data_IF_269569852820
#
_entry.id   IF_269569852820
#
_cell.length_a   1.000
_cell.length_b   1.000
_cell.length_c   1.000
_cell.angle_alpha   90.00
_cell.angle_beta   90.00
_cell.angle_gamma   90.00
#
_symmetry.space_group_name_H-M   'P 1'
#
loop_
_entity.id
_entity.type
_entity.pdbx_description
1 polymer ?
#
# COMPACT_ATOMS: atom_id res chain seq x y z
N UNK A 1 -35.74 -50.26 9.70
CA UNK A 1 -34.48 -50.06 8.65
C UNK A 1 -35.37 -49.57 7.37
N UNK A 2 -35.51 -48.25 7.09
CA UNK A 2 -35.62 -47.95 6.05
C UNK A 2 -35.37 -47.84 4.37
N UNK A 3 -35.54 -48.93 3.50
CA UNK A 3 -34.77 -48.04 2.41
C UNK A 3 -34.28 -47.31 1.38
N UNK A 4 -33.64 -46.50 1.33
CA UNK A 4 -33.64 -45.17 0.31
C UNK A 4 -33.50 -46.25 -1.11
N UNK A 5 -34.36 -45.61 -2.44
CA UNK A 5 -34.05 -46.08 -3.29
C UNK A 5 -33.35 -44.40 -4.12
N UNK A 6 -33.07 -45.21 -5.16
CA UNK A 6 -31.58 -44.22 -5.74
C UNK A 6 -33.12 -43.29 -7.03
N UNK A 7 -33.49 -41.77 -7.01
CA UNK A 7 -33.36 -41.49 -7.91
C UNK A 7 -32.82 -40.93 -9.05
N UNK A 8 -32.71 -41.65 -10.20
CA UNK A 8 -31.90 -41.06 -11.34
C UNK A 8 -33.12 -40.59 -12.42
N UNK A 9 -32.68 -39.20 -12.40
CA UNK A 9 -33.93 -38.56 -13.39
C UNK A 9 -32.91 -38.53 -14.66
N UNK A 10 -32.97 -39.07 -15.53
CA UNK A 10 -32.74 -38.85 -16.97
C UNK A 10 -32.47 -37.98 -17.95
N UNK A 11 -33.31 -37.11 -17.67
CA UNK A 11 -33.63 -35.67 -18.49
C UNK A 11 -33.12 -34.49 -17.91
N UNK A 12 -31.93 -34.15 -17.77
CA UNK A 12 -31.70 -32.67 -17.87
C UNK A 12 -30.65 -32.85 -19.17
N UNK A 13 -30.61 -31.89 -19.97
CA UNK A 13 -29.91 -31.37 -21.26
C UNK A 13 -29.06 -31.00 -20.58
N UNK A 14 -27.27 -30.67 -20.97
CA UNK A 14 -26.61 -30.04 -20.60
C UNK A 14 -26.42 -28.68 -20.32
N UNK A 15 -26.64 -28.33 -19.39
CA UNK A 15 -26.43 -26.46 -18.90
C UNK A 15 -25.64 -26.00 -19.51
N UNK A 16 -25.33 -24.84 -20.76
CA UNK A 16 -24.42 -24.39 -21.42
C UNK A 16 -23.26 -23.98 -19.96
N UNK A 17 -21.98 -23.99 -19.99
CA UNK A 17 -20.97 -23.92 -19.14
C UNK A 17 -21.12 -22.22 -19.16
N UNK A 18 -21.72 -22.20 -17.49
CA UNK A 18 -22.12 -21.16 -17.20
C UNK A 18 -20.70 -20.35 -17.03
N UNK A 19 -20.39 -19.02 -17.46
CA UNK A 19 -19.33 -17.99 -18.18
C UNK A 19 -18.48 -18.61 -16.48
N UNK A 20 -17.65 -18.56 -16.02
CA UNK A 20 -16.49 -18.26 -15.53
C UNK A 20 -16.24 -16.97 -14.88
N UNK A 21 -17.12 -16.67 -13.75
CA UNK A 21 -17.00 -15.34 -13.11
C UNK A 21 -15.98 -14.96 -12.91
N UNK A 22 -14.67 -13.99 -13.74
CA UNK A 22 -13.86 -13.02 -13.85
C UNK A 22 -13.84 -12.75 -12.27
N UNK A 23 -12.94 -13.24 -11.41
CA UNK A 23 -12.47 -12.30 -9.99
C UNK A 23 -12.03 -11.25 -10.71
N UNK A 24 -12.63 -9.97 -9.90
CA UNK A 24 -12.71 -8.84 -10.05
C UNK A 24 -10.80 -9.05 -9.18
N UNK A 25 -10.05 -7.49 -10.18
CA UNK A 25 -8.83 -7.23 -9.93
C UNK A 25 -8.90 -6.65 -8.50
N UNK A 26 -9.30 -5.19 -8.72
CA UNK A 26 -9.68 -4.57 -8.24
C UNK A 26 -11.13 -4.58 -7.60
N UNK A 27 -11.81 -4.20 -6.62
CA UNK A 27 -13.11 -4.03 -5.66
C UNK A 27 -12.92 -2.57 -5.27
N UNK A 28 -14.64 -2.13 -5.71
CA UNK A 28 -15.22 -0.54 -5.77
C UNK A 28 -15.14 -0.52 -4.18
N UNK A 29 -14.91 0.80 -4.22
CA UNK A 29 -14.45 1.58 -2.28
C UNK A 29 -15.84 0.68 -1.87
N UNK A 30 -17.41 0.66 -2.10
CA UNK A 30 -18.18 0.58 -0.82
C UNK A 30 -18.17 -1.03 -0.72
N UNK A 31 -17.79 -2.07 -1.85
CA UNK A 31 -17.75 -3.02 -1.59
C UNK A 31 -16.24 -3.94 -0.57
N UNK A 32 -15.07 -2.76 -0.40
CA UNK A 32 -13.85 -2.36 0.14
C UNK A 32 -13.99 -2.25 1.22
N UNK A 33 -15.22 -1.53 1.64
CA UNK A 33 -15.50 -0.84 2.73
C UNK A 33 -16.35 -1.57 3.51
N UNK A 34 -17.21 -2.07 2.95
CA UNK A 34 -17.79 -3.71 3.37
C UNK A 34 -16.95 -4.60 3.49
N UNK A 35 -15.89 -5.10 3.63
CA UNK A 35 -14.90 -6.65 2.86
C UNK A 35 -16.06 -6.76 2.30
N UNK A 36 -17.03 -7.25 1.59
CA UNK A 36 -17.93 -7.81 0.68
C UNK A 36 -17.07 -7.88 -0.58
N UNK A 37 -17.67 -8.95 -0.90
CA UNK A 37 -17.24 -9.54 -2.79
C UNK A 37 -17.53 -8.67 -3.67
N UNK A 38 -16.67 -7.88 -4.33
CA UNK A 38 -17.12 -7.48 -5.46
C UNK A 38 -16.34 -8.32 -6.72
N UNK A 39 -17.35 -8.48 -8.11
CA UNK A 39 -17.12 -8.97 -9.18
C UNK A 39 -17.14 -8.16 -10.28
N UNK A 40 -16.28 -6.62 -10.11
CA UNK A 40 -15.89 -6.14 -10.65
C UNK A 40 -16.83 -5.09 -11.91
N UNK A 41 -17.80 -5.36 -11.78
CA UNK A 41 -18.85 -4.34 -12.96
C UNK A 41 -18.88 -3.34 -12.28
N UNK A 42 -19.29 -2.30 -13.56
CA UNK A 42 -19.87 -0.80 -12.84
C UNK A 42 -20.81 -0.63 -13.74
N UNK A 43 -21.85 -0.86 -12.72
CA UNK A 43 -22.36 -0.78 -11.05
C UNK A 43 -21.66 -2.21 -10.80
N UNK A 44 -21.36 -2.48 -9.86
CA UNK A 44 -20.72 -3.80 -9.14
C UNK A 44 -21.79 -4.52 -8.52
N UNK A 45 -22.63 -5.63 -9.31
CA UNK A 45 -24.06 -6.65 -8.81
C UNK A 45 -23.97 -6.53 -7.23
N UNK A 46 -23.48 -6.59 -6.33
CA UNK A 46 -23.25 -6.26 -4.82
C UNK A 46 -23.90 -4.33 -4.92
N UNK A 47 -23.23 -3.68 -5.60
CA UNK A 47 -23.77 -2.15 -5.39
C UNK A 47 -24.86 -2.04 -5.98
N UNK A 48 -25.60 -2.64 -6.99
CA UNK A 48 -26.88 -2.20 -7.53
C UNK A 48 -27.83 -3.39 -6.61
N UNK A 49 -27.66 -4.31 -6.31
CA UNK A 49 -28.88 -4.73 -5.29
C UNK A 49 -28.45 -3.82 -3.56
N UNK A 50 -27.81 -2.99 -3.36
CA UNK A 50 -27.87 -2.43 -2.46
C UNK A 50 -27.84 -0.89 -2.38
N UNK A 51 -28.54 -0.51 -3.96
CA UNK A 51 -28.57 0.79 -4.38
C UNK A 51 -27.04 1.49 -3.84
N UNK A 52 -26.30 1.23 -3.60
CA UNK A 52 -25.32 2.01 -3.23
C UNK A 52 -24.20 2.63 -4.47
N UNK A 53 -23.78 4.08 -4.05
CA UNK A 53 -22.76 4.11 -5.18
C UNK A 53 -21.50 3.69 -5.32
N UNK A 54 -21.13 2.96 -6.28
CA UNK A 54 -20.08 2.16 -7.16
C UNK A 54 -19.12 3.15 -7.70
N UNK A 55 -18.07 3.60 -6.95
CA UNK A 55 -17.07 4.29 -7.19
C UNK A 55 -15.40 2.98 -7.67
N UNK A 56 -15.25 3.20 -8.18
CA UNK A 56 -13.38 2.83 -8.32
C UNK A 56 -12.68 3.53 -8.58
N UNK A 57 -11.93 3.81 -7.19
CA UNK A 57 -10.42 4.97 -7.43
C UNK A 57 -9.82 5.36 -8.83
N UNK A 58 -9.48 6.61 -9.64
CA UNK A 58 -9.30 6.58 -10.74
C UNK A 58 -7.45 6.35 -10.62
N UNK A 59 -7.28 5.40 -11.60
CA UNK A 59 -5.59 4.99 -11.93
C UNK A 59 -4.90 6.30 -11.51
N UNK A 60 -5.34 7.59 -12.10
CA UNK A 60 -4.81 8.72 -11.92
C UNK A 60 -4.31 9.03 -10.56
N UNK A 61 -5.60 9.08 -9.62
CA UNK A 61 -5.70 9.47 -8.07
C UNK A 61 -4.18 7.86 -7.98
N UNK A 62 -4.66 7.09 -7.68
CA UNK A 62 -3.25 6.04 -7.24
C UNK A 62 -2.23 5.84 -7.46
N UNK A 63 -1.68 6.14 -9.16
CA UNK A 63 -0.31 6.48 -9.50
C UNK A 63 -0.06 7.64 -9.01
N UNK A 64 -0.57 9.31 -8.57
CA UNK A 64 -0.32 10.48 -8.48
C UNK A 64 0.10 10.08 -6.64
N UNK A 65 -1.10 9.05 -5.80
CA UNK A 65 -0.37 8.74 -4.17
C UNK A 65 1.04 7.90 -4.26
N UNK A 66 0.81 7.07 -4.87
CA UNK A 66 1.97 5.80 -5.08
C UNK A 66 3.74 6.95 -5.60
N UNK A 67 3.49 8.27 -6.68
CA UNK A 67 4.75 8.68 -6.80
C UNK A 67 4.75 9.31 -5.40
N UNK A 68 3.76 10.05 -4.88
CA UNK A 68 4.35 11.16 -3.78
C UNK A 68 4.71 10.14 -2.70
N UNK A 69 4.22 9.47 -2.03
CA UNK A 69 4.82 8.20 -1.16
C UNK A 69 6.47 8.26 -1.74
N UNK A 70 6.34 7.27 -2.63
CA UNK A 70 7.66 7.27 -3.15
C UNK A 70 8.88 8.29 -2.97
N UNK A 71 8.19 9.04 -3.40
CA UNK A 71 9.50 10.47 -3.39
C UNK A 71 9.87 10.76 -1.44
N UNK A 72 8.52 11.09 -1.09
CA UNK A 72 8.89 10.97 0.56
C UNK A 72 9.77 10.00 1.19
N UNK A 73 9.05 8.58 0.45
CA UNK A 73 10.53 7.40 0.76
C UNK A 73 11.83 7.79 0.78
N UNK A 74 12.06 8.25 -0.36
CA UNK A 74 13.46 8.23 -1.13
C UNK A 74 13.79 9.88 0.43
N UNK A 75 13.22 10.92 0.08
CA UNK A 75 13.54 12.16 0.95
C UNK A 75 13.67 11.86 2.44
N UNK A 76 13.01 10.81 3.39
CA UNK A 76 13.12 10.29 4.56
C UNK A 76 14.31 9.39 4.90
N UNK A 77 14.89 8.29 3.78
CA UNK A 77 15.71 7.94 3.50
C UNK A 77 17.29 8.38 3.65
N UNK A 78 17.20 9.10 2.89
CA UNK A 78 18.39 10.19 2.73
C UNK A 78 18.68 10.64 3.51
N UNK A 79 17.31 11.30 4.73
CA UNK A 79 17.45 12.27 5.76
C UNK A 79 18.23 10.93 6.85
N UNK A 80 17.69 10.10 7.04
CA UNK A 80 17.99 9.11 7.85
C UNK A 80 19.73 8.85 7.56
N UNK A 81 20.15 8.26 6.60
CA UNK A 81 21.52 8.41 6.13
C UNK A 81 22.32 9.19 6.77
N UNK A 82 22.00 11.00 5.96
CA UNK A 82 22.59 12.08 7.00
C UNK A 82 23.13 11.69 8.62
N UNK A 83 21.77 11.27 9.28
CA UNK A 83 21.84 11.30 10.59
C UNK A 83 22.55 10.21 11.05
N UNK A 84 22.99 8.80 10.29
CA UNK A 84 23.73 8.02 10.58
C UNK A 84 25.10 8.18 10.52
N UNK A 85 25.40 9.22 9.47
CA UNK A 85 26.67 9.31 8.77
C UNK A 85 27.61 9.77 9.88
N UNK A 86 26.57 11.07 10.48
CA UNK A 86 26.87 12.09 11.05
C UNK A 86 27.41 10.88 12.72
N UNK A 87 26.44 10.45 13.20
CA UNK A 87 26.81 9.40 14.34
C UNK A 87 27.89 8.95 14.44
N UNK A 88 28.17 8.43 12.82
CA UNK A 88 29.57 7.09 13.09
C UNK A 88 30.67 7.89 12.51
N UNK A 89 30.44 9.66 12.15
CA UNK A 89 31.92 10.33 12.12
C UNK A 89 32.33 10.60 13.61
N UNK A 90 31.23 11.08 14.20
CA UNK A 90 31.15 11.45 15.90
C UNK A 90 31.63 10.32 16.69
N UNK A 91 31.34 9.36 16.62
CA UNK A 91 32.18 7.83 17.41
C UNK A 91 33.59 8.07 17.07
N UNK A 92 34.24 8.11 15.44
CA UNK A 92 36.01 8.50 15.52
C UNK A 92 36.68 9.22 15.54
N UNK A 93 36.04 10.67 15.86
CA UNK A 93 36.82 11.88 16.44
C UNK A 93 36.65 11.98 17.62
N UNK A 94 38.26 12.78 17.28
CA UNK A 94 38.94 13.45 18.91
C UNK A 94 37.75 13.86 19.73
N UNK A 95 37.95 13.98 21.19
CA UNK A 95 36.65 14.68 22.05
C UNK A 95 36.02 16.09 21.69
N UNK A 96 37.67 16.79 21.49
CA UNK A 96 37.59 17.96 21.65
C UNK A 96 36.74 18.65 20.15
N UNK A 97 37.06 18.16 19.29
CA UNK A 97 36.33 17.98 17.93
C UNK A 97 34.86 17.80 17.60
N UNK A 98 34.41 16.77 18.82
CA UNK A 98 33.16 16.36 19.11
C UNK A 98 32.53 17.46 19.64
N UNK A 99 33.17 18.02 20.67
CA UNK A 99 32.29 18.88 21.53
C UNK A 99 31.86 20.25 20.62
N UNK A 100 33.07 20.84 19.77
CA UNK A 100 32.45 21.16 18.85
C UNK A 100 31.56 21.42 18.02
N UNK A 101 31.23 20.18 17.36
CA UNK A 101 30.40 19.56 16.01
C UNK A 101 28.93 20.23 17.21
N UNK A 102 29.21 18.93 18.20
CA UNK A 102 27.80 19.36 19.10
C UNK A 102 27.50 20.76 19.42
N UNK A 103 28.12 21.65 19.66
CA UNK A 103 27.86 22.72 20.53
C UNK A 103 27.09 23.83 18.39
N UNK A 104 27.78 23.22 17.56
CA UNK A 104 27.33 23.60 16.03
C UNK A 104 25.73 23.26 16.08
N UNK A 105 25.62 21.94 15.89
CA UNK A 105 24.08 21.29 16.07
C UNK A 105 22.89 21.79 17.08
N UNK A 106 24.06 21.83 18.19
CA UNK A 106 22.37 22.95 19.65
C UNK A 106 22.67 23.99 18.55
N UNK A 107 23.35 24.82 18.30
CA UNK A 107 22.60 26.27 17.47
C UNK A 107 21.87 26.44 16.44
N UNK A 108 21.52 25.05 16.01
CA UNK A 108 20.22 24.77 14.87
C UNK A 108 21.48 24.52 13.57
N UNK A 109 22.72 24.57 13.48
CA UNK A 109 23.19 24.02 12.29
C UNK A 109 22.96 23.00 11.29
N UNK A 110 23.15 23.17 10.21
CA UNK A 110 22.54 21.93 9.36
C UNK A 110 23.39 21.12 9.44
N UNK A 111 22.79 19.44 9.74
CA UNK A 111 23.91 18.10 9.69
C UNK A 111 23.99 17.85 8.65
N UNK A 112 23.74 18.15 7.32
CA UNK A 112 24.28 17.60 6.24
C UNK A 112 25.44 18.55 5.68
N UNK A 113 24.95 20.09 5.79
CA UNK A 113 26.46 20.99 5.98
C UNK A 113 27.50 20.58 7.18
N UNK A 114 26.68 20.22 8.36
CA UNK A 114 28.53 19.66 9.17
C UNK A 114 28.68 18.51 8.66
N UNK A 115 28.40 17.59 8.09
CA UNK A 115 29.14 16.15 7.21
C UNK A 115 30.19 16.95 6.40
N UNK A 116 30.01 17.83 5.34
CA UNK A 116 30.61 18.09 4.57
C UNK A 116 31.45 18.87 4.96
N UNK A 117 31.93 19.82 6.02
CA UNK A 117 33.20 20.40 6.50
C UNK A 117 34.25 19.08 7.14
N UNK A 118 33.38 17.99 7.76
CA UNK A 118 33.93 16.64 7.84
C UNK A 118 34.71 16.27 6.76
N UNK A 119 34.54 15.97 5.24
CA UNK A 119 35.09 15.44 4.13
C UNK A 119 36.72 16.23 3.80
#
# INVERSE_FOLDING_TARGET
LRPLLPTTNPHQPPSAPLPKRKRATLACDACRIKRGRCDGGNPCAACQTRNSACTYPAAEDTELRETVLRRHNVELREEVATFRDLIDHLRTMPADAVQDALQRLRTGFDPNTLLQIFK
#
